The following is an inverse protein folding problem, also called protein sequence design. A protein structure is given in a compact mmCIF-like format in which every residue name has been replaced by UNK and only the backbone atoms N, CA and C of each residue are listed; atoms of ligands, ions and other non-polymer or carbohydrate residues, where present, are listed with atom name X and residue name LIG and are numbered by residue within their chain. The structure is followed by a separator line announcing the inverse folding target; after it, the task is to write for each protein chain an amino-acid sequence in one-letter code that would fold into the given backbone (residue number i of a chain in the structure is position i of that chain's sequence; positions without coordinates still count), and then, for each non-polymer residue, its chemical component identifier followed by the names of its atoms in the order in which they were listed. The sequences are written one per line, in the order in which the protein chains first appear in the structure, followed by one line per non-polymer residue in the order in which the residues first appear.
data_IF_834671621865
#
_entry.id   IF_834671621865
#
_cell.length_a   1.000
_cell.length_b   1.000
_cell.length_c   1.000
_cell.angle_alpha   90.00
_cell.angle_beta   90.00
_cell.angle_gamma   90.00
#
_symmetry.space_group_name_H-M   'P 1'
#
loop_
_entity.id
_entity.type
_entity.pdbx_description
1 polymer ?
#
# COMPACT_ATOMS: atom_id res chain seq x y z
N UNK A 1 53.84 -42.32 2.64
CA UNK A 1 53.13 -40.84 2.54
C UNK A 1 51.86 -40.73 2.31
N UNK A 2 50.77 -40.63 2.82
CA UNK A 2 49.09 -40.90 2.53
C UNK A 2 49.07 -39.68 1.10
N UNK A 3 48.59 -40.20 0.84
CA UNK A 3 47.33 -39.06 -0.51
C UNK A 3 46.41 -38.56 0.55
N UNK A 4 46.41 -36.79 0.69
CA UNK A 4 45.26 -36.32 0.86
C UNK A 4 44.65 -35.54 -0.41
N UNK A 5 43.53 -36.41 -0.59
CA UNK A 5 42.29 -35.97 -1.39
C UNK A 5 41.72 -34.99 -0.90
N UNK A 6 42.35 -33.68 -1.60
CA UNK A 6 41.45 -32.48 -0.65
C UNK A 6 39.96 -32.88 -1.65
N UNK A 7 38.67 -32.42 -0.68
CA UNK A 7 37.41 -32.71 -1.36
C UNK A 7 37.24 -31.26 -1.76
N UNK A 8 36.47 -30.94 -3.00
CA UNK A 8 36.25 -29.66 -3.55
C UNK A 8 35.47 -29.13 -2.41
N UNK A 9 35.25 -27.94 -2.83
CA UNK A 9 34.01 -27.12 -1.54
C UNK A 9 33.01 -27.02 -2.40
N UNK A 10 31.73 -27.67 -1.32
CA UNK A 10 30.73 -27.56 -1.03
C UNK A 10 29.43 -26.47 -1.58
N UNK A 11 29.76 -26.42 -2.99
CA UNK A 11 28.10 -25.38 -3.40
C UNK A 11 27.31 -25.23 -2.62
N UNK A 12 26.90 -24.40 -1.86
CA UNK A 12 26.26 -23.71 -1.26
C UNK A 12 24.61 -23.67 -1.67
N UNK A 13 23.94 -24.67 -1.68
CA UNK A 13 22.62 -24.29 -2.44
C UNK A 13 22.16 -22.93 -2.07
N UNK A 14 21.86 -22.11 -2.76
CA UNK A 14 20.92 -21.46 -2.48
C UNK A 14 19.68 -21.59 -2.37
N UNK A 15 19.06 -21.07 -1.32
CA UNK A 15 17.37 -21.53 -0.91
C UNK A 15 16.82 -20.32 -1.99
N UNK A 16 16.39 -21.43 -3.21
CA UNK A 16 15.44 -21.40 -4.29
C UNK A 16 13.63 -20.78 -3.15
N UNK A 17 13.14 -19.88 -3.67
CA UNK A 17 12.35 -19.64 -3.31
C UNK A 17 11.34 -19.21 -2.02
N UNK A 18 11.75 -17.93 -1.46
CA UNK A 18 11.06 -16.92 -0.08
C UNK A 18 9.87 -17.18 -0.76
N UNK A 19 8.76 -17.77 -0.57
CA UNK A 19 7.15 -17.68 -0.74
C UNK A 19 6.61 -16.01 0.05
N UNK A 20 6.44 -15.41 -1.10
CA UNK A 20 5.99 -14.19 -0.90
C UNK A 20 4.34 -14.81 0.02
N UNK A 21 4.55 -14.39 1.66
CA UNK A 21 3.20 -14.41 2.68
C UNK A 21 3.02 -13.30 1.06
N UNK A 22 1.31 -13.98 1.14
CA UNK A 22 0.20 -13.24 0.72
C UNK A 22 0.11 -11.68 0.75
N UNK A 23 0.28 -10.84 0.01
CA UNK A 23 -0.27 -9.42 0.57
C UNK A 23 -1.63 -9.15 1.24
N UNK A 24 -2.30 -10.24 1.11
CA UNK A 24 -3.59 -9.97 1.60
C UNK A 24 -3.43 -10.59 3.62
N UNK A 25 -4.03 -8.91 4.15
CA UNK A 25 -3.70 -9.15 5.69
C UNK A 25 -5.37 -9.31 6.14
N UNK A 26 -5.10 -10.27 7.14
CA UNK A 26 -6.73 -9.58 7.67
C UNK A 26 -7.16 -8.25 8.53
N UNK A 27 -8.62 -8.10 8.26
CA UNK A 27 -9.06 -6.63 8.41
C UNK A 27 -8.17 -5.46 8.26
N UNK A 28 -8.14 -5.27 6.78
CA UNK A 28 -7.20 -4.45 6.33
C UNK A 28 -7.80 -2.84 6.99
N UNK A 29 -9.01 -2.94 6.81
CA UNK A 29 -9.98 -1.66 7.17
C UNK A 29 -9.56 -0.76 8.83
N UNK A 30 -9.53 -1.98 9.44
CA UNK A 30 -9.37 -1.97 10.85
C UNK A 30 -8.00 -1.35 11.14
N UNK A 31 -7.13 -1.64 9.98
CA UNK A 31 -5.69 -1.45 10.39
C UNK A 31 -5.27 -0.50 9.43
N UNK A 32 -6.08 -0.02 8.39
CA UNK A 32 -5.73 1.42 8.07
C UNK A 32 -6.22 2.65 9.28
N UNK A 33 -7.66 2.21 10.31
CA UNK A 33 -8.09 3.33 10.71
C UNK A 33 -6.77 3.05 11.74
N UNK A 34 -6.51 2.09 12.30
CA UNK A 34 -5.05 2.19 12.89
C UNK A 34 -3.82 2.86 12.99
N UNK A 35 -3.80 3.27 11.80
CA UNK A 35 -2.74 3.87 10.29
C UNK A 35 -1.79 2.77 10.31
N UNK A 36 -1.89 1.27 11.08
CA UNK A 36 -1.04 0.37 10.79
C UNK A 36 -0.73 -0.20 9.53
N UNK A 37 -1.70 0.09 8.61
CA UNK A 37 -1.53 -0.68 7.10
C UNK A 37 -0.26 -1.37 7.20
N UNK A 38 0.55 -0.76 7.18
CA UNK A 38 2.28 -1.31 6.24
C UNK A 38 2.53 -1.84 7.43
N UNK A 39 2.28 -1.92 8.60
CA UNK A 39 3.28 -2.46 9.83
C UNK A 39 2.92 -3.86 9.87
N UNK A 40 3.61 -4.65 10.33
CA UNK A 40 4.10 -6.20 10.51
C UNK A 40 4.43 -6.84 8.41
N UNK A 41 4.51 -6.09 7.65
CA UNK A 41 4.64 -6.96 6.36
C UNK A 41 5.81 -6.12 6.40
N UNK A 42 6.76 -6.99 4.65
CA UNK A 42 8.28 -7.11 4.52
C UNK A 42 8.06 -5.70 3.93
N UNK A 43 9.61 -5.12 3.85
CA UNK A 43 10.12 -4.10 3.23
C UNK A 43 9.71 -4.22 1.74
N UNK A 44 9.81 -5.37 0.66
CA UNK A 44 9.60 -5.55 -0.56
C UNK A 44 8.04 -5.39 -0.68
N UNK A 45 7.05 -5.47 0.38
CA UNK A 45 5.80 -5.04 0.23
C UNK A 45 5.38 -4.17 0.23
N UNK A 46 6.13 -3.44 1.51
CA UNK A 46 5.58 -1.98 1.66
C UNK A 46 6.30 -0.95 0.47
N UNK A 47 7.40 -1.49 0.00
CA UNK A 47 7.58 -0.78 -1.34
C UNK A 47 6.65 -0.66 -2.48
N UNK A 48 6.17 -2.25 -2.57
CA UNK A 48 5.01 -2.15 -3.49
C UNK A 48 4.00 -1.16 -3.47
N UNK A 49 3.38 -1.61 -2.19
CA UNK A 49 1.70 -1.31 -1.57
C UNK A 49 2.23 0.46 -1.84
N UNK A 50 3.53 1.22 -1.26
CA UNK A 50 3.50 2.36 -1.28
C UNK A 50 3.38 3.40 -2.94
N UNK A 51 4.00 2.51 -3.84
CA UNK A 51 4.62 2.81 -4.98
C UNK A 51 3.54 2.53 -6.51
N UNK A 52 2.65 1.47 -6.11
CA UNK A 52 1.18 1.37 -6.51
C UNK A 52 0.20 2.36 -5.74
N UNK A 53 0.24 2.41 -4.81
CA UNK A 53 -0.79 3.67 -4.04
C UNK A 53 -0.29 4.74 -4.89
N UNK A 54 0.35 5.54 -4.49
CA UNK A 54 1.39 6.70 -5.65
C UNK A 54 0.81 6.46 -7.19
N UNK A 55 0.63 5.67 -7.92
CA UNK A 55 0.35 5.44 -9.25
C UNK A 55 -1.28 5.20 -9.26
N UNK A 56 -1.79 4.33 -8.62
CA UNK A 56 -3.16 4.31 -8.41
C UNK A 56 -3.75 5.94 -8.50
N UNK A 57 -3.11 6.55 -6.94
CA UNK A 57 -3.48 8.57 -6.79
C UNK A 57 -2.85 9.18 -8.28
N UNK A 58 -2.03 9.25 -8.90
CA UNK A 58 -2.07 9.56 -10.34
C UNK A 58 -3.08 9.18 -11.65
N UNK A 59 -3.64 7.94 -11.35
CA UNK A 59 -4.79 7.48 -12.66
C UNK A 59 -6.45 7.76 -11.83
N UNK A 60 -6.31 8.34 -10.53
CA UNK A 60 -7.52 8.39 -10.27
C UNK A 60 -7.93 9.88 -10.55
N UNK A 61 -6.43 10.63 -10.08
CA UNK A 61 -6.35 12.12 -10.44
C UNK A 61 -6.61 12.80 -11.83
N UNK A 62 -6.10 12.25 -12.98
CA UNK A 62 -6.11 12.32 -14.24
C UNK A 62 -7.64 12.00 -14.66
N UNK A 63 -8.45 10.70 -14.31
CA UNK A 63 -9.82 10.45 -14.63
C UNK A 63 -10.72 11.56 -13.94
N UNK A 64 -10.52 12.32 -12.72
CA UNK A 64 -11.26 13.25 -12.12
C UNK A 64 -10.97 14.48 -12.59
N UNK A 65 -10.10 14.89 -13.31
CA UNK A 65 -9.01 15.89 -14.25
C UNK A 65 -9.57 16.03 -15.41
N UNK A 66 -10.60 15.02 -16.05
CA UNK A 66 -11.03 14.86 -17.65
C UNK A 66 -11.98 15.73 -17.89
N UNK A 67 -12.70 16.94 -16.78
CA UNK A 67 -13.06 17.81 -17.08
C UNK A 67 -12.14 18.92 -17.98
N UNK A 68 -10.57 18.70 -17.57
CA UNK A 68 -9.69 20.03 -18.01
C UNK A 68 -8.45 19.07 -18.86
N UNK A 69 -8.49 18.69 -20.33
CA UNK A 69 -7.67 18.57 -21.46
C UNK A 69 -6.71 16.99 -21.35
N UNK A 70 -7.65 16.27 -21.65
CA UNK A 70 -6.71 14.71 -22.30
C UNK A 70 -5.55 15.51 -23.16
N UNK A 71 -3.96 15.56 -22.54
CA UNK A 71 -3.26 15.87 -23.53
C UNK A 71 -1.90 15.95 -22.15
N UNK A 72 -0.84 14.83 -22.87
CA UNK A 72 -0.03 15.09 -22.05
C UNK A 72 0.49 14.25 -21.00
N UNK A 73 0.44 12.56 -20.92
CA UNK A 73 1.35 11.52 -20.66
C UNK A 73 1.41 10.64 -21.51
N UNK A 74 3.04 10.92 -21.63
CA UNK A 74 4.14 10.39 -22.09
C UNK A 74 4.92 11.64 -22.77
N UNK A 75 6.02 12.42 -22.40
CA UNK A 75 7.24 12.73 -23.20
C UNK A 75 8.23 12.89 -21.90
N UNK A 76 9.05 12.26 -21.98
CA UNK A 76 10.67 12.13 -20.61
C UNK A 76 10.90 13.41 -19.87
N UNK A 77 10.63 14.50 -20.18
CA UNK A 77 10.43 15.65 -18.93
C UNK A 77 9.39 15.57 -18.11
N UNK A 78 8.19 14.62 -18.43
CA UNK A 78 7.53 14.32 -17.49
C UNK A 78 8.36 12.94 -16.28
N UNK A 79 9.26 12.17 -16.73
CA UNK A 79 9.17 11.03 -15.78
C UNK A 79 10.26 11.76 -14.60
N UNK A 80 11.35 12.77 -15.13
CA UNK A 80 11.54 13.54 -13.63
C UNK A 80 10.49 14.01 -12.75
N UNK A 81 9.83 14.61 -13.43
CA UNK A 81 9.01 15.71 -12.59
C UNK A 81 8.05 14.39 -12.10
N UNK A 82 7.82 13.28 -12.50
CA UNK A 82 7.14 12.18 -11.81
C UNK A 82 7.64 11.39 -10.76
N UNK A 83 8.70 11.81 -10.85
CA UNK A 83 9.84 11.07 -9.96
C UNK A 83 10.02 12.10 -8.52
N UNK A 84 10.21 12.86 -9.13
CA UNK A 84 10.23 14.38 -8.03
C UNK A 84 8.80 14.56 -7.12
N UNK A 85 7.85 14.12 -7.64
CA UNK A 85 6.37 14.42 -7.32
C UNK A 85 6.09 13.20 -6.10
N UNK A 86 7.19 11.96 -7.01
CA UNK A 86 6.67 10.50 -5.98
C UNK A 86 7.60 10.42 -4.53
N UNK A 87 8.96 11.30 -4.70
CA UNK A 87 9.85 12.04 -4.03
C UNK A 87 8.77 13.14 -2.71
N UNK A 88 8.60 13.63 -3.37
CA UNK A 88 7.46 14.71 -2.05
C UNK A 88 6.59 14.14 -1.54
N UNK A 89 5.73 12.84 -2.24
CA UNK A 89 4.46 12.26 -1.81
C UNK A 89 5.04 11.19 -0.41
N UNK A 90 6.43 10.89 -0.99
CA UNK A 90 7.00 10.06 0.50
C UNK A 90 7.63 11.05 1.85
N UNK A 91 7.80 11.98 0.90
CA UNK A 91 8.56 12.84 2.33
C UNK A 91 7.33 13.84 3.25
N UNK A 92 6.30 14.33 2.19
CA UNK A 92 5.10 14.66 2.92
C UNK A 92 4.99 13.76 4.13
N UNK A 93 4.85 12.32 4.21
CA UNK A 93 4.17 11.19 5.03
C UNK A 93 5.20 11.28 6.28
N UNK A 94 6.56 11.65 6.21
CA UNK A 94 7.46 11.70 7.16
C UNK A 94 7.83 12.85 8.42
N UNK A 95 6.64 13.99 7.76
CA UNK A 95 6.79 14.66 8.75
C UNK A 95 7.99 15.60 9.46
N UNK A 96 8.20 15.97 7.90
CA UNK A 96 9.02 17.05 8.01
C UNK A 96 7.88 18.74 8.19
N UNK A 97 6.98 18.45 8.18
CA UNK A 97 5.85 19.49 8.78
C UNK A 97 5.58 19.31 10.39
N UNK A 98 6.60 19.73 11.02
CA UNK A 98 6.59 19.76 12.68
C UNK A 98 5.12 19.36 13.23
N UNK A 99 4.02 19.97 12.16
CA UNK A 99 2.42 19.91 13.03
C UNK A 99 2.17 18.41 13.03
N UNK A 100 2.37 17.45 12.34
CA UNK A 100 1.83 16.01 11.98
C UNK A 100 2.41 15.16 12.55
N UNK A 101 2.19 15.11 14.19
CA UNK A 101 2.56 13.82 15.08
C UNK A 101 2.07 12.68 14.16
N UNK A 102 0.84 12.46 14.37
CA UNK A 102 0.29 11.60 13.61
C UNK A 102 0.85 10.87 12.40
N UNK A 103 1.47 11.34 11.57
CA UNK A 103 1.89 11.15 9.94
C UNK A 103 3.26 9.91 10.47
N UNK A 104 3.77 10.12 11.33
CA UNK A 104 5.12 9.46 12.17
C UNK A 104 4.61 7.75 12.32
N UNK A 105 3.12 7.77 12.55
CA UNK A 105 2.96 6.77 13.19
C UNK A 105 2.17 5.99 11.52
N UNK A 106 2.18 6.06 10.34
CA UNK A 106 1.69 5.17 9.31
C UNK A 106 2.78 4.40 8.77
N UNK A 107 4.08 4.82 9.02
CA UNK A 107 5.22 4.17 8.55
C UNK A 107 5.52 2.87 9.73
N UNK A 108 6.40 1.66 9.71
CA UNK A 108 7.02 0.78 10.44
C UNK A 108 8.21 1.87 10.96
N UNK A 109 8.10 0.86 12.03
CA UNK A 109 9.75 1.89 12.98
C UNK A 109 11.01 1.78 12.20
N UNK A 110 10.84 0.51 11.27
CA UNK A 110 12.26 0.09 10.49
C UNK A 110 12.13 1.28 9.39
N UNK A 111 11.13 2.60 8.97
CA UNK A 111 11.08 3.12 8.13
C UNK A 111 12.19 4.53 8.04
N UNK A 112 13.60 4.09 7.58
CA UNK A 112 14.30 4.99 7.69
C UNK A 112 14.67 5.92 6.52
N UNK A 113 15.69 6.72 6.59
CA UNK A 113 15.72 7.59 5.27
C UNK A 113 16.42 6.20 4.10
N UNK A 114 17.20 5.50 4.72
CA UNK A 114 17.92 4.56 3.81
C UNK A 114 16.98 3.43 3.22
N UNK A 115 15.95 2.96 3.83
CA UNK A 115 14.88 2.66 3.47
C UNK A 115 14.05 3.30 2.37
N UNK A 116 13.66 4.37 2.77
CA UNK A 116 13.29 5.46 1.54
C UNK A 116 14.20 5.30 0.36
N UNK A 117 15.49 5.74 0.05
CA UNK A 117 16.32 5.60 -0.97
C UNK A 117 16.22 4.01 -1.53
N UNK A 118 15.91 2.84 -1.08
CA UNK A 118 15.95 1.63 -1.44
C UNK A 118 14.36 1.48 -2.13
N UNK A 119 13.84 2.44 -2.18
CA UNK A 119 11.89 2.34 -1.96
C UNK A 119 12.26 3.25 -3.72
N UNK A 120 12.67 4.18 -3.70
CA UNK A 120 13.29 5.00 -4.93
C UNK A 120 13.67 4.08 -5.78
N UNK A 121 14.85 3.65 -5.60
CA UNK A 121 15.63 2.65 -6.53
C UNK A 121 14.50 0.92 -6.98
N UNK A 122 13.79 0.63 -5.96
CA UNK A 122 12.55 0.02 -6.26
C UNK A 122 11.72 0.29 -7.22
N UNK A 123 10.94 1.20 -7.32
CA UNK A 123 10.17 2.62 -8.02
C UNK A 123 10.64 2.42 -9.32
N UNK A 124 12.00 3.10 -9.54
CA UNK A 124 12.08 2.78 -10.99
C UNK A 124 12.45 1.57 -11.85
N UNK A 125 12.77 0.19 -10.75
CA UNK A 125 13.69 -1.03 -11.83
C UNK A 125 12.60 -1.55 -11.71
N UNK A 126 11.53 -1.98 -10.98
CA UNK A 126 10.42 -2.89 -10.41
C UNK A 126 9.55 -3.30 -12.26
N UNK A 127 9.52 -4.52 -12.51
CA UNK A 127 8.52 -4.90 -13.75
C UNK A 127 7.29 -4.34 -13.89
N UNK A 128 6.63 -4.76 -12.44
CA UNK A 128 4.66 -4.14 -12.13
C UNK A 128 4.95 -2.93 -11.59
N UNK A 129 5.48 -2.63 -10.33
CA UNK A 129 5.15 -1.58 -9.69
C UNK A 129 6.53 -0.37 -9.80
N UNK A 130 6.80 -0.31 -11.29
CA UNK A 130 7.31 0.61 -12.21
C UNK A 130 6.71 2.03 -12.00
N UNK A 131 6.97 2.94 -11.34
CA UNK A 131 6.64 4.61 -10.88
C UNK A 131 6.27 5.11 -12.31
N UNK A 132 7.08 4.74 -13.37
CA UNK A 132 6.85 5.74 -15.27
C UNK A 132 5.66 4.94 -15.90
N UNK A 133 5.19 3.42 -15.16
CA UNK A 133 3.76 2.87 -16.10
C UNK A 133 2.64 3.45 -15.48
N UNK A 134 2.07 3.96 -16.16
CA UNK A 134 0.16 3.79 -15.79
C UNK A 134 0.19 2.56 -15.04
N UNK A 135 -1.47 2.99 -14.30
CA UNK A 135 -1.83 1.66 -13.55
C UNK A 135 -3.15 1.79 -13.99
N UNK A 136 -4.28 0.93 -13.59
CA UNK A 136 -5.63 1.30 -13.51
C UNK A 136 -6.13 -0.07 -12.53
N UNK A 137 -7.06 0.47 -12.10
CA UNK A 137 -7.74 -0.26 -10.93
C UNK A 137 -8.18 -1.59 -10.92
N UNK A 138 -8.60 -1.84 -12.33
CA UNK A 138 -8.23 -3.53 -12.12
C UNK A 138 -7.44 -4.41 -12.36
N UNK A 139 -5.82 -3.53 -12.63
CA UNK A 139 -4.69 -4.09 -12.95
C UNK A 139 -4.18 -4.45 -11.58
N UNK A 140 -4.61 -3.39 -10.69
CA UNK A 140 -4.56 -3.27 -8.82
C UNK A 140 -5.41 -4.53 -8.78
N UNK A 141 -6.43 -5.13 -8.58
CA UNK A 141 -6.98 -6.05 -8.35
C UNK A 141 -6.71 -7.32 -8.68
N UNK A 142 -5.80 -7.33 -10.20
CA UNK A 142 -5.55 -8.38 -10.17
C UNK A 142 -4.43 -9.08 -9.74
N UNK A 143 -3.39 -8.08 -9.72
CA UNK A 143 -1.94 -8.18 -9.33
C UNK A 143 -2.00 -8.69 -7.76
N UNK A 144 -2.80 -7.97 -6.76
CA UNK A 144 -2.92 -8.23 -5.34
C UNK A 144 -4.05 -9.23 -5.15
N UNK A 145 -4.77 -9.88 -5.66
CA UNK A 145 -6.05 -11.05 -5.57
C UNK A 145 -6.83 -9.91 -4.35
N UNK A 146 -7.18 -9.00 -4.91
CA UNK A 146 -8.19 -8.50 -3.75
C UNK A 146 -8.95 -7.04 -4.16
N UNK A 147 -10.11 -7.40 -4.49
CA UNK A 147 -10.83 -6.85 -4.79
C UNK A 147 -11.43 -5.02 -4.50
N UNK A 148 -10.94 -4.97 -2.99
CA UNK A 148 -10.78 -4.05 -2.57
C UNK A 148 -9.53 -3.10 -2.08
N UNK A 149 -8.77 -4.16 -2.92
CA UNK A 149 -7.56 -3.54 -2.49
C UNK A 149 -7.18 -1.51 -3.17
N UNK A 150 -7.61 -1.76 -4.27
CA UNK A 150 -7.61 0.02 -4.37
C UNK A 150 -8.37 0.77 -4.27
N UNK A 151 -9.34 0.83 -3.23
CA UNK A 151 -9.80 1.35 -2.34
C UNK A 151 -9.16 1.39 -1.00
N UNK A 152 -8.05 0.22 -0.35
CA UNK A 152 -7.39 0.18 0.72
C UNK A 152 -6.01 1.35 0.00
N UNK A 153 -5.57 1.09 -0.51
CA UNK A 153 -5.04 2.27 -1.35
C UNK A 153 -5.34 3.52 -1.38
N UNK A 154 -5.95 3.78 -1.09
CA UNK A 154 -7.01 5.56 -1.61
C UNK A 154 -7.41 6.02 0.14
N UNK A 155 -7.62 5.34 0.57
CA UNK A 155 -7.46 5.42 2.14
C UNK A 155 -5.94 5.94 2.81
N UNK A 156 -5.30 4.77 2.25
CA UNK A 156 -3.80 5.08 2.56
C UNK A 156 -2.98 5.96 2.15
N UNK A 157 -3.46 6.56 0.36
CA UNK A 157 -3.24 7.51 0.23
C UNK A 157 -3.61 9.05 1.00
N UNK A 158 -4.49 9.17 1.17
CA UNK A 158 -4.99 10.07 2.05
C UNK A 158 -4.38 10.39 3.25
N UNK A 159 -4.20 9.65 3.89
CA UNK A 159 -3.68 9.56 5.11
C UNK A 159 -2.48 10.22 4.77
N UNK A 160 -1.38 9.66 3.88
CA UNK A 160 -0.11 10.26 3.07
C UNK A 160 -0.15 11.80 3.30
N UNK A 161 -1.07 12.15 2.77
CA UNK A 161 -1.05 13.46 1.60
C UNK A 161 -2.13 14.60 2.12
N UNK A 162 -3.46 14.39 2.85
CA UNK A 162 -4.52 14.23 2.89
C UNK A 162 -4.99 15.03 1.61
N UNK A 163 -5.18 13.92 0.24
CA UNK A 163 -5.19 14.21 -0.80
C UNK A 163 -6.69 13.46 -1.01
N UNK A 164 -7.99 14.11 -1.15
CA UNK A 164 -9.36 13.05 -1.08
C UNK A 164 -9.53 13.31 -2.76
N UNK A 165 -9.89 12.47 -3.00
CA UNK A 165 -9.85 12.00 -4.79
C UNK A 165 -11.04 12.12 -5.21
N UNK A 166 -11.68 12.83 -4.31
CA UNK A 166 -13.78 13.15 -4.20
C UNK A 166 -14.99 12.36 -5.12
N UNK A 167 -14.14 10.62 -4.91
CA UNK A 167 -14.93 9.46 -5.51
C UNK A 167 -15.65 9.11 -4.67
N UNK A 168 -16.39 9.84 -3.18
CA UNK A 168 -16.32 9.20 -2.07
C UNK A 168 -15.73 8.92 -1.31
N UNK A 169 -15.72 10.12 0.12
CA UNK A 169 -14.51 10.18 0.81
C UNK A 169 -14.21 8.69 1.54
N UNK A 170 -13.21 8.42 1.32
CA UNK A 170 -12.74 7.30 1.32
C UNK A 170 -12.26 6.74 2.87
N UNK A 171 -12.25 7.38 3.41
CA UNK A 171 -12.31 7.47 5.15
C UNK A 171 -13.37 6.71 5.46
N UNK A 172 -14.61 7.42 4.89
CA UNK A 172 -16.04 7.16 5.22
C UNK A 172 -16.44 5.70 4.67
N UNK A 173 -16.06 5.05 3.48
CA UNK A 173 -16.24 3.95 3.09
C UNK A 173 -15.15 3.05 4.11
N UNK A 174 -13.68 3.39 4.38
CA UNK A 174 -12.97 2.57 5.25
C UNK A 174 -13.61 2.30 6.96
N UNK A 175 -14.34 3.45 7.27
CA UNK A 175 -14.81 3.24 8.44
C UNK A 175 -15.83 2.30 8.80
N UNK A 176 -16.99 2.14 7.30
CA UNK A 176 -18.10 1.12 7.05
C UNK A 176 -17.50 0.09 7.42
N UNK A 177 -16.44 -0.39 6.53
CA UNK A 177 -15.17 -1.52 6.46
C UNK A 177 -14.83 -2.41 7.84
N UNK A 178 -14.37 -1.07 8.26
CA UNK A 178 -13.75 -1.20 9.62
C UNK A 178 -14.50 -2.27 10.95
N UNK A 179 -15.90 -1.63 10.60
CA UNK A 179 -16.78 -2.11 11.76
C UNK A 179 -17.12 -3.37 11.29
N UNK A 180 -17.43 -3.51 10.00
CA UNK A 180 -17.52 -5.09 9.57
C UNK A 180 -16.50 -5.89 9.91
N UNK A 181 -15.37 -5.30 9.83
CA UNK A 181 -13.92 -6.15 10.65
C UNK A 181 -13.88 -7.02 11.69
N UNK A 182 -14.78 -5.82 12.69
CA UNK A 182 -14.83 -5.90 13.81
C UNK A 182 -16.20 -6.78 14.53
N UNK A 183 -16.61 -6.78 13.28
CA UNK A 183 -18.05 -7.57 14.13
C UNK A 183 -19.41 -6.93 13.88
N UNK A 184 -19.40 -6.13 13.38
CA UNK A 184 -20.51 -4.64 13.46
C UNK A 184 -21.11 -5.20 12.63
N UNK A 185 -22.92 -4.84 12.60
CA UNK A 185 -23.61 -4.49 11.26
C UNK A 185 -23.88 -3.63 10.76
N UNK A 186 -24.25 -2.86 9.43
CA UNK A 186 -23.97 -1.83 9.13
C UNK A 186 -25.09 -0.65 9.99
N UNK A 187 -25.46 -0.83 10.91
CA UNK A 187 -25.85 -0.39 12.19
C UNK A 187 -25.19 0.61 13.27
N UNK A 188 -23.67 -0.28 13.17
CA UNK A 188 -23.24 -0.85 14.45
C UNK A 188 -23.25 -1.18 15.77
N UNK A 189 -24.61 -2.37 15.50
CA UNK A 189 -24.60 -3.10 16.32
C UNK A 189 -23.54 -4.29 16.21
N UNK A 190 -23.24 -5.26 17.34
CA UNK A 190 -22.41 -6.13 17.19
C UNK A 190 -23.49 -7.59 16.86
N UNK A 191 -22.91 -8.11 15.89
CA UNK A 191 -23.02 -9.50 14.90
C UNK A 191 -23.74 -10.51 16.75
N UNK A 192 -22.65 -10.44 18.01
CA UNK A 192 -22.64 -11.52 18.72
C UNK A 192 -24.18 -10.96 19.62
N UNK A 193 -24.49 -9.66 19.51
CA UNK A 193 -25.47 -8.86 20.57
C UNK A 193 -27.21 -9.31 19.48
N UNK A 194 -26.73 -9.59 18.70
CA UNK A 194 -28.07 -9.87 17.53
C UNK A 194 -28.09 -11.30 17.86
N UNK A 195 -27.18 -12.22 18.06
CA UNK A 195 -27.53 -13.52 18.09
C UNK A 195 -28.11 -13.52 19.45
N UNK A 196 -27.66 -12.97 20.43
CA UNK A 196 -28.12 -13.22 21.66
C UNK A 196 -29.31 -12.68 21.66
N UNK A 197 -29.60 -11.37 21.44
CA UNK A 197 -31.07 -11.05 20.75
C UNK A 197 -32.28 -11.73 20.01
N UNK A 198 -31.78 -12.46 19.72
CA UNK A 198 -32.87 -13.81 18.60
C UNK A 198 -32.54 -15.02 19.54
N UNK A 199 -32.22 -15.47 20.36
CA UNK A 199 -31.96 -16.52 21.16
C UNK A 199 -33.02 -16.73 22.38
N UNK A 200 -33.27 -15.44 22.62
CA UNK A 200 -34.50 -14.90 23.71
C UNK A 200 -35.91 -14.76 23.34
N UNK A 201 -36.05 -15.19 22.07
CA UNK A 201 -37.10 -15.29 21.25
C UNK A 201 -37.71 -17.32 21.00
N UNK A 202 -37.62 -18.15 21.47
CA UNK A 202 -37.92 -19.37 21.64
C UNK A 202 -38.13 -20.04 22.95
#
# INVERSE_FOLDING_TARGET
MPHSTAKPPSVATVPDQAATKPCHRSNPFTSLEERKWLHDRSEGDVHKLIVDTYRLRMADQHRSNDKISKANIHRGAEQAATINDFHSFIATSLGLDHDRKEAKQIFPSWWTAMVQHRCYKFAEADEFSNICKPVTREEIQEHYKDELMPMQMRVFSEQIDGYNSGYLPAQGFARLQSSKEKGYDDYGISIERWEQMNFNFI
#
